data_IF_115620799181
#
_entry.id   IF_115620799181
#
_cell.length_a   1.000
_cell.length_b   1.000
_cell.length_c   1.000
_cell.angle_alpha   90.00
_cell.angle_beta   90.00
_cell.angle_gamma   90.00
#
_symmetry.space_group_name_H-M   'P 1'
#
loop_
_entity.id
_entity.type
_entity.pdbx_description
1 polymer ?
#
# COMPACT_ATOMS: atom_id res chain seq x y z
N UNK A 1 -6.98 -25.96 22.42
CA UNK A 1 -6.13 -25.56 21.86
C UNK A 1 -4.81 -26.14 22.33
N UNK A 2 -3.69 -26.61 22.14
CA UNK A 2 -2.96 -27.02 22.85
C UNK A 2 -1.61 -25.63 23.25
N UNK A 3 -1.34 -26.16 24.39
CA UNK A 3 -0.59 -24.96 24.68
C UNK A 3 0.96 -25.60 24.97
N UNK A 4 2.07 -24.08 25.12
CA UNK A 4 3.37 -24.93 25.31
C UNK A 4 3.70 -25.68 26.79
N UNK A 5 2.33 -25.17 27.89
CA UNK A 5 2.95 -25.98 29.08
C UNK A 5 1.63 -27.19 29.28
N UNK A 6 1.44 -27.65 28.38
CA UNK A 6 1.16 -29.04 27.64
C UNK A 6 2.00 -29.98 26.95
N UNK A 7 2.73 -29.26 25.78
CA UNK A 7 3.83 -29.90 25.56
C UNK A 7 4.82 -29.76 26.61
N UNK A 8 5.30 -29.09 27.63
CA UNK A 8 6.02 -29.38 28.40
C UNK A 8 5.90 -30.13 29.49
N UNK A 9 4.62 -30.21 29.80
CA UNK A 9 4.56 -31.32 30.67
C UNK A 9 4.59 -32.72 30.28
N UNK A 10 4.36 -32.88 29.14
CA UNK A 10 4.06 -34.11 28.33
C UNK A 10 5.59 -34.79 27.79
N UNK A 11 6.52 -33.47 27.48
CA UNK A 11 8.16 -34.04 27.18
C UNK A 11 8.89 -34.50 28.82
N UNK A 12 7.99 -33.57 29.94
CA UNK A 12 9.04 -34.09 30.89
C UNK A 12 9.52 -32.70 31.23
N UNK A 13 9.81 -31.14 30.34
CA UNK A 13 10.79 -30.29 30.38
C UNK A 13 10.05 -29.19 31.09
N UNK A 14 10.94 -27.76 31.05
CA UNK A 14 10.42 -26.50 31.19
C UNK A 14 9.33 -25.97 29.73
N UNK A 15 8.71 -24.99 30.02
CA UNK A 15 8.12 -24.05 29.53
C UNK A 15 9.33 -23.39 28.06
N UNK A 16 10.09 -23.05 28.73
CA UNK A 16 11.95 -22.35 28.51
C UNK A 16 11.72 -23.12 27.62
N UNK A 17 12.46 -24.31 27.91
CA UNK A 17 13.10 -25.32 26.73
C UNK A 17 12.46 -25.89 25.62
N UNK A 18 10.27 -25.98 25.91
CA UNK A 18 9.78 -25.95 24.68
C UNK A 18 10.10 -24.91 23.53
N UNK A 19 9.68 -23.70 24.06
CA UNK A 19 10.23 -22.57 23.78
C UNK A 19 11.35 -22.07 22.81
N UNK A 20 12.52 -22.24 23.50
CA UNK A 20 14.10 -23.18 22.34
C UNK A 20 14.00 -23.87 21.63
N UNK A 21 13.59 -25.03 21.65
CA UNK A 21 12.71 -25.63 20.27
C UNK A 21 12.52 -25.03 19.86
N UNK A 22 10.85 -24.84 19.46
CA UNK A 22 10.35 -23.99 19.19
C UNK A 22 11.09 -22.87 17.86
N UNK A 23 12.16 -22.49 18.59
CA UNK A 23 12.71 -20.97 17.82
C UNK A 23 13.76 -21.33 17.55
N UNK A 24 14.41 -23.35 17.10
CA UNK A 24 15.75 -23.48 16.58
C UNK A 24 16.90 -23.15 17.82
N UNK A 25 16.32 -22.35 19.37
CA UNK A 25 17.61 -21.78 19.86
C UNK A 25 17.94 -23.39 20.94
N UNK A 26 18.59 -24.52 20.09
CA UNK A 26 18.81 -26.33 20.63
C UNK A 26 20.29 -26.17 21.20
N UNK A 27 21.12 -24.92 21.70
CA UNK A 27 22.79 -24.97 21.49
C UNK A 27 22.90 -25.64 23.11
N UNK A 28 21.59 -25.91 24.11
CA UNK A 28 21.41 -25.79 25.58
C UNK A 28 20.61 -27.16 25.71
N UNK A 29 20.13 -28.08 24.38
CA UNK A 29 18.95 -28.91 24.58
C UNK A 29 19.92 -30.00 24.09
N UNK A 30 19.09 -31.19 24.58
CA UNK A 30 19.74 -32.52 24.09
C UNK A 30 19.34 -32.51 22.71
N UNK A 31 19.81 -33.82 21.67
CA UNK A 31 19.21 -33.81 20.21
C UNK A 31 17.95 -34.85 20.57
N UNK A 32 17.99 -35.50 21.51
CA UNK A 32 16.94 -36.28 22.31
C UNK A 32 15.96 -35.82 22.59
N UNK A 33 16.16 -34.60 23.41
CA UNK A 33 15.17 -33.90 23.80
C UNK A 33 13.97 -32.57 22.63
N UNK A 34 15.24 -32.23 21.78
CA UNK A 34 14.36 -31.82 20.70
C UNK A 34 13.73 -32.54 19.89
N UNK A 35 14.24 -33.90 19.43
CA UNK A 35 13.34 -34.96 18.89
C UNK A 35 11.68 -35.60 19.59
N UNK A 36 11.94 -35.43 20.69
CA UNK A 36 10.74 -35.63 21.66
C UNK A 36 10.05 -34.42 21.69
N UNK A 37 9.96 -33.45 21.49
CA UNK A 37 9.56 -32.18 21.83
C UNK A 37 8.77 -31.96 20.06
N UNK A 38 9.52 -31.78 19.09
CA UNK A 38 9.64 -31.71 17.69
C UNK A 38 8.20 -33.08 17.51
N UNK A 39 8.33 -33.83 17.83
CA UNK A 39 7.24 -34.93 17.83
C UNK A 39 6.10 -34.62 18.80
N UNK A 40 6.08 -34.62 19.48
CA UNK A 40 4.89 -33.76 20.36
C UNK A 40 4.36 -32.33 20.06
N UNK A 41 4.96 -31.31 19.38
CA UNK A 41 4.37 -30.46 18.30
C UNK A 41 3.46 -31.32 17.05
N UNK A 42 4.08 -32.06 16.47
CA UNK A 42 3.55 -32.62 14.99
C UNK A 42 2.33 -33.68 15.67
N UNK A 43 2.48 -34.02 16.72
CA UNK A 43 1.28 -35.25 17.15
C UNK A 43 -0.09 -34.28 17.59
N UNK A 44 0.39 -33.15 18.22
CA UNK A 44 -0.66 -32.69 19.30
C UNK A 44 -0.97 -31.84 17.98
N UNK A 45 -0.44 -31.51 16.98
CA UNK A 45 -0.90 -30.09 15.89
C UNK A 45 -0.70 -28.74 16.93
N UNK A 46 0.26 -28.59 18.08
CA UNK A 46 0.50 -27.18 17.56
C UNK A 46 0.85 -26.20 17.28
N UNK A 47 0.43 -24.95 17.26
CA UNK A 47 0.84 -24.34 16.24
C UNK A 47 1.03 -22.69 17.18
N UNK A 48 2.17 -22.15 17.12
CA UNK A 48 2.40 -21.16 17.96
C UNK A 48 2.08 -19.89 17.83
N UNK A 49 1.20 -19.42 19.06
CA UNK A 49 0.21 -18.71 18.74
C UNK A 49 1.23 -17.51 18.73
N UNK A 50 0.86 -16.50 17.53
CA UNK A 50 1.61 -14.96 17.54
C UNK A 50 1.04 -13.98 18.64
N UNK A 51 -0.40 -14.13 19.04
CA UNK A 51 -0.58 -12.96 20.21
C UNK A 51 0.00 -13.24 21.33
N UNK A 52 0.30 -14.32 21.86
CA UNK A 52 1.15 -14.61 22.96
C UNK A 52 2.46 -14.79 22.57
N UNK A 53 3.34 -14.44 21.72
CA UNK A 53 4.36 -14.14 21.33
C UNK A 53 4.51 -12.55 21.06
N UNK A 54 3.88 -11.93 20.46
CA UNK A 54 3.44 -10.69 20.65
C UNK A 54 3.69 -9.58 21.36
N UNK A 55 2.68 -10.23 22.54
CA UNK A 55 3.15 -10.11 24.01
C UNK A 55 4.50 -9.76 24.82
N UNK A 56 4.97 -11.19 24.65
CA UNK A 56 6.23 -11.29 24.88
C UNK A 56 7.39 -10.49 24.27
N UNK A 57 6.99 -10.46 22.70
CA UNK A 57 8.25 -10.02 21.75
C UNK A 57 8.05 -8.14 21.83
N UNK A 58 6.60 -7.35 22.41
CA UNK A 58 5.67 -6.38 22.30
C UNK A 58 6.42 -6.06 20.05
N UNK A 59 6.33 -7.21 19.52
CA UNK A 59 6.03 -6.74 18.14
C UNK A 59 4.90 -7.83 17.64
N UNK A 60 3.96 -7.38 17.34
CA UNK A 60 3.28 -7.77 16.64
C UNK A 60 3.34 -8.52 14.88
N UNK A 61 4.31 -7.93 14.40
CA UNK A 61 4.77 -7.78 12.97
C UNK A 61 3.81 -7.58 12.12
N UNK A 62 3.20 -6.62 12.63
CA UNK A 62 1.75 -6.63 11.34
C UNK A 62 1.80 -4.77 10.83
N UNK A 63 2.10 -4.69 9.44
CA UNK A 63 2.21 -3.51 8.73
C UNK A 63 0.46 -3.39 8.12
N UNK A 64 0.09 -2.15 7.99
CA UNK A 64 -1.27 -1.77 7.58
C UNK A 64 -1.14 -0.99 6.44
N UNK A 65 -1.62 -1.91 5.24
CA UNK A 65 -2.09 -0.90 3.81
C UNK A 65 -3.45 -0.37 4.26
N UNK A 66 -3.81 0.84 4.12
CA UNK A 66 -4.69 1.83 4.23
C UNK A 66 -5.28 2.37 3.18
N UNK A 67 -6.23 1.73 2.93
CA UNK A 67 -6.96 2.75 1.58
C UNK A 67 -8.13 3.49 2.37
N UNK A 68 -7.82 4.68 1.76
CA UNK A 68 -8.98 5.68 2.42
C UNK A 68 -10.10 5.81 1.40
N UNK A 69 -10.88 5.73 2.00
CA UNK A 69 -12.52 6.28 0.55
C UNK A 69 -13.13 7.85 0.95
N UNK A 70 -12.74 8.34 -0.52
CA UNK A 70 -13.63 9.70 -0.33
C UNK A 70 -15.20 9.04 -0.44
N UNK A 71 -15.59 8.17 -0.82
CA UNK A 71 -16.39 7.97 -0.84
C UNK A 71 -17.39 6.55 -1.12
N UNK A 72 -18.23 5.88 -0.53
CA UNK A 72 -18.42 4.17 -0.84
C UNK A 72 -18.79 3.68 -2.28
N UNK A 73 -18.29 4.69 -3.44
CA UNK A 73 -18.41 4.15 -5.07
C UNK A 73 -16.87 3.79 -4.82
N UNK A 74 -16.15 3.37 -4.03
CA UNK A 74 -14.41 3.51 -4.13
C UNK A 74 -14.33 2.66 -3.58
N UNK A 75 -15.81 1.36 -3.39
CA UNK A 75 -15.04 -0.02 -2.47
C UNK A 75 -14.53 -0.59 -3.37
N UNK A 76 -14.37 -0.45 -4.62
CA UNK A 76 -13.75 -1.81 -5.56
C UNK A 76 -12.29 -1.69 -6.22
N UNK A 77 -11.44 -0.90 -4.92
CA UNK A 77 -10.36 -0.55 -5.18
C UNK A 77 -8.96 -1.52 -5.25
N UNK A 78 -10.10 -3.05 -4.65
CA UNK A 78 -9.01 -4.01 -5.11
C UNK A 78 -9.57 -4.62 -6.60
N UNK A 79 -9.98 -3.89 -7.82
CA UNK A 79 -10.02 -4.11 -8.71
C UNK A 79 -9.12 -3.50 -9.75
N UNK A 80 -8.67 -2.11 -9.15
CA UNK A 80 -7.05 -1.27 -9.86
C UNK A 80 -6.31 -2.42 -10.18
N UNK A 81 -5.86 -2.34 -11.43
CA UNK A 81 -4.85 -3.21 -11.45
C UNK A 81 -3.49 -2.78 -10.78
N UNK A 82 -3.60 -1.37 -10.76
CA UNK A 82 -2.13 -0.70 -10.18
C UNK A 82 -2.06 -0.88 -8.84
N UNK A 83 -3.34 -0.71 -7.94
CA UNK A 83 -2.88 -0.87 -6.74
C UNK A 83 -3.00 -2.74 -6.36
N UNK A 84 -3.68 -3.49 -7.13
CA UNK A 84 -3.21 -4.55 -6.92
C UNK A 84 -1.82 -5.28 -7.02
N UNK A 85 -0.88 -4.73 -7.86
CA UNK A 85 0.17 -5.17 -8.38
C UNK A 85 1.61 -4.27 -6.76
N UNK A 86 0.48 -2.87 -6.41
CA UNK A 86 1.58 -2.53 -5.73
C UNK A 86 1.40 -3.39 -3.89
N UNK A 87 -0.23 -3.88 -3.58
CA UNK A 87 0.14 -4.55 -2.79
C UNK A 87 0.37 -5.76 -2.71
N UNK A 88 0.65 -6.45 -3.97
CA UNK A 88 1.44 -7.61 -3.91
C UNK A 88 2.62 -7.41 -3.75
N UNK A 89 3.50 -6.38 -4.60
CA UNK A 89 4.77 -6.35 -4.28
C UNK A 89 5.27 -6.12 -2.77
N UNK A 90 4.16 -5.26 -2.11
CA UNK A 90 4.50 -4.89 -0.46
C UNK A 90 4.14 -5.91 -0.11
N UNK A 91 2.96 -6.92 -0.32
CA UNK A 91 3.07 -7.85 0.68
C UNK A 91 4.71 -9.27 0.55
N UNK A 92 4.61 -9.50 -0.95
CA UNK A 92 6.35 -10.04 -0.86
C UNK A 92 7.05 -9.42 -0.08
N UNK A 93 7.25 -8.46 0.17
CA UNK A 93 8.48 -7.42 1.14
C UNK A 93 8.37 -7.84 2.06
N UNK A 94 7.18 -7.36 2.46
CA UNK A 94 7.09 -7.86 4.26
C UNK A 94 7.30 -9.41 4.49
N UNK A 95 6.56 -9.92 4.15
CA UNK A 95 6.70 -11.57 3.98
C UNK A 95 8.14 -12.58 4.32
N UNK A 96 8.83 -11.61 3.55
CA UNK A 96 10.53 -11.93 3.18
C UNK A 96 11.05 -11.67 4.59
N UNK A 97 10.58 -10.32 5.11
CA UNK A 97 11.13 -9.59 6.36
C UNK A 97 10.29 -10.78 7.76
N UNK A 98 9.54 -11.35 7.59
CA UNK A 98 8.48 -12.29 8.70
C UNK A 98 7.64 -11.12 8.66
N UNK A 99 6.65 -10.28 8.08
CA UNK A 99 6.19 -9.38 9.00
C UNK A 99 4.57 -10.02 8.09
N UNK A 100 3.50 -8.92 8.41
CA UNK A 100 2.12 -9.82 7.93
C UNK A 100 1.17 -8.53 7.11
N UNK A 101 0.94 -8.41 6.11
CA UNK A 101 0.14 -7.34 5.58
C UNK A 101 -1.22 -7.10 6.06
N UNK A 102 -1.85 -6.06 6.40
CA UNK A 102 -2.96 -6.27 7.10
C UNK A 102 -3.53 -5.52 6.54
N UNK A 103 -4.67 -5.67 5.20
CA UNK A 103 -5.28 -4.16 4.23
C UNK A 103 -6.88 -3.84 5.29
N UNK A 104 -6.91 -2.79 4.85
CA UNK A 104 -8.42 -2.15 5.66
C UNK A 104 -8.53 -0.84 4.76
N UNK A 105 -9.53 -0.68 4.30
CA UNK A 105 -10.55 0.84 4.02
C UNK A 105 -11.06 1.22 4.85
N UNK A 106 -11.14 2.38 5.52
CA UNK A 106 -11.19 3.92 6.35
C UNK A 106 -11.83 4.60 5.67
N UNK A 107 -12.53 5.33 6.07
CA UNK A 107 -13.24 6.63 5.52
C UNK A 107 -13.17 7.50 6.37
N UNK A 108 -13.20 7.31 8.03
CA UNK A 108 -12.92 8.30 9.04
C UNK A 108 -11.73 8.11 9.78
N UNK A 109 -10.63 9.53 9.84
CA UNK A 109 -9.42 9.66 10.74
C UNK A 109 -9.59 9.38 11.86
N UNK A 110 -10.57 8.91 12.49
CA UNK A 110 -11.17 8.10 13.93
C UNK A 110 -10.99 7.08 13.65
N UNK A 111 -11.52 6.52 12.68
CA UNK A 111 -11.35 4.73 12.71
C UNK A 111 -9.80 4.39 12.41
N UNK A 112 -9.31 5.44 11.94
CA UNK A 112 -7.52 4.75 11.63
C UNK A 112 -7.36 5.16 12.86
N UNK A 113 -7.01 5.51 13.61
CA UNK A 113 -6.61 5.75 15.06
C UNK A 113 -6.91 4.23 16.16
N UNK A 114 -8.37 3.99 15.62
CA UNK A 114 -8.79 2.59 16.81
C UNK A 114 -8.38 1.80 16.32
N UNK A 115 -8.23 1.30 14.96
CA UNK A 115 -7.79 0.28 13.68
C UNK A 115 -6.17 0.26 14.54
N UNK A 116 -5.55 1.19 14.46
CA UNK A 116 -4.08 1.13 14.82
C UNK A 116 -3.86 1.03 15.93
N UNK A 117 -4.16 1.32 16.98
CA UNK A 117 -3.81 0.45 18.33
C UNK A 117 -4.93 -0.59 18.69
N UNK A 118 -5.87 -0.69 18.06
CA UNK A 118 -6.76 -1.97 18.38
C UNK A 118 -5.78 -3.34 18.10
N UNK A 119 -5.22 -3.31 16.77
CA UNK A 119 -4.17 -4.12 16.12
C UNK A 119 -2.93 -4.02 16.49
N UNK A 120 -2.37 -3.14 17.62
CA UNK A 120 -0.99 -2.90 17.62
C UNK A 120 0.28 -2.84 16.09
N UNK A 121 -0.95 -2.21 15.28
CA UNK A 121 0.45 -2.09 14.03
C UNK A 121 1.45 -1.35 14.23
N UNK A 122 2.24 -1.99 13.86
CA UNK A 122 4.28 -1.46 13.22
C UNK A 122 4.02 -0.68 12.78
N UNK A 123 3.54 -0.32 11.45
CA UNK A 123 3.69 0.67 10.66
C UNK A 123 2.43 0.41 9.31
N UNK A 124 2.18 1.84 8.80
CA UNK A 124 1.14 2.73 8.14
C UNK A 124 2.01 2.09 6.61
N UNK A 125 1.25 1.70 5.37
CA UNK A 125 1.56 2.05 3.99
C UNK A 125 -0.21 2.81 3.80
N UNK A 126 0.58 3.77 2.87
CA UNK A 126 -1.03 4.43 2.66
C UNK A 126 -1.01 4.99 1.20
N UNK A 127 -1.19 4.72 0.17
CA UNK A 127 -1.62 5.07 -1.28
C UNK A 127 -2.11 6.76 -1.45
N UNK A 128 -1.71 7.46 -2.34
CA UNK A 128 -2.29 8.59 -2.80
C UNK A 128 -3.10 9.40 -1.85
N UNK A 129 -2.48 9.82 -0.70
CA UNK A 129 -2.80 11.06 0.21
C UNK A 129 -2.59 12.22 -0.39
N UNK A 130 -3.91 13.07 -0.01
CA UNK A 130 -3.32 14.31 -0.41
C UNK A 130 -3.65 15.28 1.27
N UNK A 131 -2.80 16.49 0.78
CA UNK A 131 -2.27 17.01 2.34
C UNK A 131 -4.07 18.03 2.60
N UNK A 132 -4.61 17.81 1.98
CA UNK A 132 -5.56 18.92 2.58
C UNK A 132 -6.93 17.80 2.85
N UNK A 133 -6.48 16.01 3.37
CA UNK A 133 -7.15 15.03 3.79
C UNK A 133 -7.58 15.23 5.10
N UNK A 134 -8.13 15.30 6.08
CA UNK A 134 -7.35 14.45 7.25
C UNK A 134 -6.78 14.04 8.15
N UNK A 135 -7.10 12.57 7.34
CA UNK A 135 -6.05 11.86 7.41
C UNK A 135 -4.01 11.91 7.72
N UNK A 136 -3.75 13.33 7.08
CA UNK A 136 -2.90 13.73 6.84
C UNK A 136 -2.36 14.48 8.26
N UNK A 137 -3.07 14.98 9.07
CA UNK A 137 -2.85 15.07 10.19
C UNK A 137 -2.46 14.15 10.92
N UNK A 138 -3.51 13.30 11.19
CA UNK A 138 -3.40 12.08 11.79
C UNK A 138 -2.25 11.35 11.38
N UNK A 139 -1.45 10.99 10.78
CA UNK A 139 -0.60 10.02 10.29
C UNK A 139 0.73 11.21 10.23
N UNK A 140 0.76 12.35 10.48
CA UNK A 140 1.90 13.07 10.67
C UNK A 140 2.16 12.81 12.32
N UNK A 141 1.09 12.88 12.79
CA UNK A 141 1.16 12.61 14.52
C UNK A 141 1.63 11.34 14.77
N UNK A 142 1.57 10.51 14.41
CA UNK A 142 1.87 8.97 14.44
C UNK A 142 3.38 8.78 14.81
N UNK A 143 3.68 7.88 16.14
CA UNK A 143 5.37 7.78 16.34
C UNK A 143 5.23 6.20 15.70
N UNK A 144 5.27 6.16 14.74
CA UNK A 144 5.67 4.86 14.02
C UNK A 144 5.91 5.18 12.35
N UNK A 145 6.45 4.29 11.73
CA UNK A 145 7.10 4.35 10.48
C UNK A 145 5.09 4.78 9.42
N UNK A 146 5.56 5.37 8.75
CA UNK A 146 4.15 5.67 7.49
C UNK A 146 5.36 5.98 6.21
N UNK A 147 4.58 4.81 5.23
CA UNK A 147 5.15 5.47 3.98
C UNK A 147 3.80 5.34 3.46
N UNK A 148 3.99 6.66 2.53
CA UNK A 148 3.03 7.03 1.66
C UNK A 148 4.05 6.44 -0.21
N UNK A 149 2.48 6.25 -0.84
CA UNK A 149 3.06 6.67 -2.29
C UNK A 149 2.00 7.19 -2.88
N UNK A 150 2.87 8.03 -3.97
CA UNK A 150 2.30 9.56 -4.84
C UNK A 150 1.45 9.92 -4.75
N UNK A 151 1.91 10.35 -3.41
CA UNK A 151 1.86 11.91 -2.85
C UNK A 151 2.18 13.03 -2.85
N UNK A 152 1.90 13.83 -3.16
CA UNK A 152 2.44 15.11 -3.43
C UNK A 152 2.52 16.46 -2.11
N UNK A 153 2.36 15.96 -1.06
CA UNK A 153 2.66 16.97 0.21
C UNK A 153 3.78 17.18 0.36
N UNK A 154 4.00 19.20 0.08
CA UNK A 154 5.05 19.57 1.05
C UNK A 154 5.66 19.02 2.09
N UNK A 155 5.00 18.92 3.43
CA UNK A 155 5.44 18.95 4.60
C UNK A 155 5.51 17.08 4.89
N UNK A 156 6.50 16.96 4.86
CA UNK A 156 5.68 14.85 5.18
C UNK A 156 6.14 15.01 6.64
N UNK A 157 7.04 15.75 7.38
CA UNK A 157 7.25 15.69 8.79
C UNK A 157 7.95 14.38 8.44
N UNK A 158 7.76 13.41 9.39
CA UNK A 158 8.42 11.80 10.00
C UNK A 158 7.66 10.82 8.43
N UNK A 159 7.00 10.91 7.30
CA UNK A 159 6.61 10.09 6.49
C UNK A 159 7.63 10.33 5.52
N UNK A 160 7.55 9.01 5.08
CA UNK A 160 8.42 8.67 3.70
C UNK A 160 7.44 9.11 2.43
N UNK A 161 7.53 9.39 1.13
CA UNK A 161 6.70 9.60 0.05
C UNK A 161 7.46 8.31 -1.05
N UNK A 162 6.73 7.84 -1.50
CA UNK A 162 7.77 6.50 -2.43
C UNK A 162 6.85 6.96 -3.85
N UNK A 163 7.13 7.56 -5.00
CA UNK A 163 6.42 7.59 -6.29
C UNK A 163 6.84 8.08 -7.69
N UNK A 164 6.15 8.05 -8.26
CA UNK A 164 6.21 8.27 -9.96
C UNK A 164 6.97 9.17 -10.30
N UNK A 165 7.74 9.48 -11.03
CA UNK A 165 8.20 11.15 -11.75
C UNK A 165 6.85 11.92 -12.84
N UNK A 166 5.82 11.87 -12.51
CA UNK A 166 4.71 11.53 -13.10
C UNK A 166 4.28 12.79 -14.26
N UNK A 167 5.21 14.01 -13.86
CA UNK A 167 5.61 15.09 -14.71
C UNK A 167 6.36 14.67 -15.53
N UNK A 168 7.26 14.19 -15.18
CA UNK A 168 8.58 14.28 -16.05
C UNK A 168 8.18 12.78 -17.53
N UNK A 169 6.95 12.05 -16.42
CA UNK A 169 6.26 10.76 -17.62
C UNK A 169 5.73 12.20 -18.57
N UNK A 170 5.14 12.18 -18.18
CA UNK A 170 3.81 13.06 -19.04
C UNK A 170 4.40 14.28 -19.83
N UNK A 171 5.32 14.71 -19.62
CA UNK A 171 6.71 15.49 -20.70
C UNK A 171 6.65 14.30 -21.64
N UNK A 172 7.77 13.44 -20.96
CA UNK A 172 8.13 12.99 -21.80
C UNK A 172 7.31 11.92 -23.02
N UNK A 173 6.11 11.22 -22.66
CA UNK A 173 4.98 10.90 -23.22
C UNK A 173 4.45 11.89 -24.53
N UNK A 174 4.37 13.20 -24.05
CA UNK A 174 3.60 14.55 -24.96
C UNK A 174 4.47 14.72 -26.42
N UNK A 175 5.79 15.04 -25.43
CA UNK A 175 7.19 15.35 -26.47
C UNK A 175 6.96 14.18 -27.11
N UNK A 176 6.62 12.81 -26.86
CA UNK A 176 7.30 11.65 -28.09
C UNK A 176 6.32 12.05 -29.09
N UNK A 177 4.83 12.23 -28.64
CA UNK A 177 3.70 12.82 -29.92
C UNK A 177 4.28 13.84 -30.65
N UNK A 178 4.78 14.93 -30.07
CA UNK A 178 4.93 16.04 -30.77
C UNK A 178 5.92 15.78 -31.96
N UNK A 179 6.96 15.10 -31.31
CA UNK A 179 8.25 14.43 -32.78
C UNK A 179 8.13 13.83 -33.29
N UNK A 180 6.47 13.10 -33.66
CA UNK A 180 6.53 12.10 -34.75
C UNK A 180 4.90 12.73 -35.33
N UNK A 181 5.24 13.94 -35.16
CA UNK A 181 4.56 14.90 -35.70
C UNK A 181 2.67 15.47 -35.07
N UNK A 182 2.25 14.57 -34.42
CA UNK A 182 1.65 14.98 -33.69
C UNK A 182 1.02 16.75 -33.47
N UNK A 183 0.11 17.45 -33.39
CA UNK A 183 0.46 18.73 -33.35
C UNK A 183 -1.40 18.71 -32.70
N UNK A 184 -2.03 18.03 -32.80
CA UNK A 184 -3.35 18.13 -31.70
C UNK A 184 -3.31 17.13 -30.66
N UNK A 185 -2.78 16.83 -29.53
CA UNK A 185 -2.85 15.71 -28.68
C UNK A 185 -4.09 15.86 -27.46
N UNK A 186 -4.39 14.53 -27.16
CA UNK A 186 -5.69 14.56 -26.20
C UNK A 186 -4.96 14.69 -24.82
N UNK A 187 -5.26 14.62 -23.58
CA UNK A 187 -4.99 14.55 -22.29
C UNK A 187 -6.36 14.38 -22.16
N UNK A 188 -6.27 12.63 -21.80
CA UNK A 188 -7.64 12.31 -21.28
C UNK A 188 -7.03 11.16 -19.63
N UNK A 189 -7.53 11.77 -18.62
CA UNK A 189 -7.75 11.16 -17.49
C UNK A 189 -8.72 11.03 -16.33
N UNK A 190 -8.45 10.47 -15.04
CA UNK A 190 -9.54 10.77 -14.36
C UNK A 190 -9.80 12.62 -13.89
N UNK A 191 -10.67 12.67 -13.28
CA UNK A 191 -10.84 13.76 -12.86
C UNK A 191 -9.66 14.44 -12.29
N UNK A 192 -9.01 15.53 -12.01
CA UNK A 192 -7.61 16.61 -11.86
C UNK A 192 -7.98 16.90 -10.75
N UNK A 193 -7.11 16.35 -9.40
CA UNK A 193 -7.12 17.20 -7.93
C UNK A 193 -5.95 17.61 -7.74
N UNK A 194 -6.09 18.74 -7.19
CA UNK A 194 -5.05 19.74 -7.00
C UNK A 194 -4.03 19.01 -6.14
N UNK A 195 -2.76 18.95 -6.44
CA UNK A 195 -1.32 18.18 -5.31
C UNK A 195 -1.71 16.39 -5.76
N UNK A 196 -2.31 16.03 -6.37
CA UNK A 196 -2.62 15.02 -6.97
C UNK A 196 -1.64 14.17 -8.10
N UNK A 197 -1.45 12.95 -8.22
CA UNK A 197 -0.39 12.51 -9.80
C UNK A 197 -1.08 12.89 -11.24
N UNK A 198 -2.28 12.92 -11.41
CA UNK A 198 -3.16 13.57 -12.75
C UNK A 198 -2.89 14.86 -12.41
N UNK A 199 -2.75 16.13 -12.10
CA UNK A 199 -2.31 17.13 -12.00
C UNK A 199 -0.78 17.40 -12.39
N UNK A 200 0.47 16.76 -11.94
CA UNK A 200 1.35 16.17 -12.45
C UNK A 200 1.42 16.17 -13.57
N UNK A 201 0.60 14.95 -14.19
CA UNK A 201 0.71 14.35 -15.42
C UNK A 201 -0.23 15.66 -16.49
N UNK A 202 -0.95 16.33 -15.83
CA UNK A 202 -1.07 17.30 -16.79
C UNK A 202 -0.23 18.60 -16.71
N UNK A 203 0.63 19.42 -16.05
CA UNK A 203 1.61 19.90 -15.46
C UNK A 203 2.41 19.61 -17.19
N UNK A 204 3.32 18.37 -16.70
CA UNK A 204 3.83 17.87 -17.84
C UNK A 204 3.28 17.89 -18.89
N UNK A 205 1.80 17.66 -19.55
CA UNK A 205 1.61 17.86 -21.01
C UNK A 205 1.63 18.83 -21.35
N UNK A 206 1.32 20.17 -20.48
CA UNK A 206 0.90 21.70 -20.92
C UNK A 206 2.78 21.90 -20.97
N UNK A 207 3.68 21.53 -19.77
CA UNK A 207 4.85 22.04 -20.23
C UNK A 207 5.63 21.45 -21.92
N UNK A 208 5.43 20.20 -21.94
CA UNK A 208 6.00 19.78 -23.18
C UNK A 208 5.23 20.59 -24.40
N UNK A 209 3.78 20.67 -24.47
CA UNK A 209 3.43 21.59 -25.62
C UNK A 209 4.29 22.91 -25.67
N UNK A 210 4.46 23.95 -24.66
CA UNK A 210 5.14 25.34 -24.43
C UNK A 210 6.21 25.08 -25.28
N UNK A 211 6.87 24.35 -24.41
CA UNK A 211 8.51 24.04 -25.08
C UNK A 211 8.70 23.99 -26.46
N UNK A 212 7.35 23.14 -27.32
CA UNK A 212 7.10 23.44 -28.56
C UNK A 212 6.50 24.07 -29.20
N UNK A 213 6.29 25.17 -28.59
CA UNK A 213 5.61 26.16 -29.57
C UNK A 213 4.18 26.11 -30.10
N UNK A 214 3.68 24.56 -29.06
CA UNK A 214 2.05 24.12 -29.49
C UNK A 214 1.19 25.02 -28.07
N UNK A 215 0.01 25.60 -28.34
CA UNK A 215 -0.68 26.17 -27.61
C UNK A 215 -0.98 24.92 -26.65
N UNK A 216 -1.78 25.71 -25.45
CA UNK A 216 -2.48 24.60 -24.44
C UNK A 216 -3.93 24.88 -24.84
N UNK A 217 -4.58 23.76 -25.13
CA UNK A 217 -6.04 23.98 -25.17
C UNK A 217 -6.97 23.12 -24.08
N UNK A 218 -7.59 23.69 -23.36
CA UNK A 218 -8.40 23.10 -22.66
C UNK A 218 -9.59 22.03 -23.14
N UNK A 219 -10.46 22.53 -24.05
CA UNK A 219 -10.64 21.88 -24.70
C UNK A 219 -10.07 20.36 -25.29
N UNK A 220 -9.17 20.12 -25.04
CA UNK A 220 -8.33 19.11 -25.82
C UNK A 220 -7.96 18.32 -23.90
N UNK A 221 -8.54 18.26 -22.78
CA UNK A 221 -8.46 18.12 -21.38
C UNK A 221 -9.76 17.24 -21.22
N UNK A 222 -10.11 16.28 -21.32
CA UNK A 222 -11.21 15.38 -20.69
C UNK A 222 -11.01 14.46 -20.04
N UNK A 223 -11.88 14.88 -18.57
CA UNK A 223 -11.70 14.37 -17.38
C UNK A 223 -13.23 13.56 -17.24
N UNK A 224 -13.02 12.85 -16.54
CA UNK A 224 -14.14 11.29 -16.58
C UNK A 224 -14.04 10.91 -14.52
N UNK A 225 -14.59 10.10 -14.38
CA UNK A 225 -15.15 10.02 -13.45
C UNK A 225 -13.78 8.42 -13.51
N UNK A 226 -13.49 7.84 -12.44
CA UNK A 226 -12.19 7.08 -12.60
C UNK A 226 -13.24 5.98 -12.16
N UNK A 227 -13.16 5.46 -13.73
CA UNK A 227 -14.29 3.83 -14.08
C UNK A 227 -14.13 3.39 -15.59
N UNK A 228 -13.54 2.29 -15.51
CA UNK A 228 -13.13 1.53 -17.12
C UNK A 228 -14.15 1.74 -17.73
N UNK A 229 -15.48 1.74 -17.39
CA UNK A 229 -16.51 1.88 -18.30
C UNK A 229 -16.87 3.40 -18.91
N UNK A 230 -16.79 4.31 -18.31
CA UNK A 230 -16.45 6.13 -18.41
C UNK A 230 -15.51 6.51 -19.04
N UNK A 231 -14.54 6.08 -19.05
CA UNK A 231 -12.78 6.24 -19.95
C UNK A 231 -12.91 5.51 -21.21
N UNK A 232 -13.70 4.36 -21.46
CA UNK A 232 -14.18 3.12 -22.66
C UNK A 232 -15.25 4.53 -23.31
N UNK A 233 -16.48 4.84 -22.62
CA UNK A 233 -17.41 5.54 -23.27
C UNK A 233 -16.39 7.13 -23.63
N UNK A 234 -16.16 7.62 -22.74
CA UNK A 234 -15.08 8.34 -23.51
C UNK A 234 -14.32 8.64 -24.83
N UNK A 235 -13.67 7.25 -24.66
CA UNK A 235 -12.50 6.81 -26.17
C UNK A 235 -13.08 6.92 -27.02
N UNK A 236 -14.35 6.33 -27.02
CA UNK A 236 -15.30 6.23 -28.16
C UNK A 236 -16.07 7.20 -28.65
N UNK A 237 -16.13 8.39 -27.83
CA UNK A 237 -16.64 10.09 -28.11
C UNK A 237 -15.78 10.19 -28.74
N UNK A 238 -14.27 10.38 -28.62
CA UNK A 238 -13.35 11.05 -28.90
C UNK A 238 -12.64 10.14 -30.18
N UNK A 239 -12.95 9.17 -30.59
CA UNK A 239 -12.97 8.07 -31.93
C UNK A 239 -14.00 8.91 -33.06
N UNK A 240 -14.45 9.41 -32.38
CA UNK A 240 -15.47 9.77 -33.27
C UNK A 240 -16.03 11.59 -34.15
N UNK A 241 -14.57 12.30 -33.16
CA UNK A 241 -14.60 13.62 -33.75
C UNK A 241 -13.46 13.57 -35.14
N UNK A 242 -14.17 14.30 -36.19
CA UNK A 242 -13.43 14.41 -37.62
C UNK A 242 -12.06 15.39 -37.20
N UNK A 243 -12.14 15.99 -36.52
CA UNK A 243 -10.92 17.25 -36.05
C UNK A 243 -9.39 16.59 -35.29
N UNK A 244 -9.55 15.23 -35.48
CA UNK A 244 -8.28 14.44 -34.88
C UNK A 244 -7.28 14.11 -36.16
#
# INVERSE_FOLDING_TARGET
MVTIEDIAREAGVSTTTVSNVIHGRTNKVSANTVDIITEIIRERGYVPNLSARAIKTRSTKVVALINHLESRDQEKFMSDPFFMDLTSAVEKSLREQGYFLMIRAISESDELLAFLRNWNVEGVFMPGLFESEPFYHTLRELDMPVVLTDSYISDLGNMVNIGLPDFEGARLATRHLIENGHRRIVFASPNVKPGGVVEQRLLGYKAALEANGLPFDPSLVYECEFSTTKMMEQGARLAKRDDF
#
